data_IF_697282639288
#
_entry.id   IF_697282639288
#
_cell.length_a   1.000
_cell.length_b   1.000
_cell.length_c   1.000
_cell.angle_alpha   90.00
_cell.angle_beta   90.00
_cell.angle_gamma   90.00
#
_symmetry.space_group_name_H-M   'P 1'
#
loop_
_entity.id
_entity.type
_entity.pdbx_description
1 polymer ?
#
# COMPACT_ATOMS: atom_id res chain seq x y z
N UNK A 1 -4.56 -1.49 -18.51
CA UNK A 1 -3.83 -2.67 -17.30
C UNK A 1 -2.88 -2.28 -16.80
N UNK A 2 -1.85 -2.13 -17.38
CA UNK A 2 -0.46 -1.68 -17.08
C UNK A 2 -0.46 -0.70 -16.05
N UNK A 3 -0.70 1.00 -17.00
CA UNK A 3 -0.90 2.01 -16.78
C UNK A 3 -1.81 2.07 -14.71
N UNK A 4 -3.11 1.23 -14.97
CA UNK A 4 -3.54 0.98 -14.31
C UNK A 4 -3.18 0.80 -12.78
N UNK A 5 -2.02 -0.22 -13.13
CA UNK A 5 -1.28 -0.61 -12.07
C UNK A 5 -0.37 -0.05 -11.58
N UNK A 6 0.47 0.55 -12.68
CA UNK A 6 1.35 2.01 -12.13
C UNK A 6 1.03 2.76 -11.26
N UNK A 7 -0.07 3.41 -11.88
CA UNK A 7 -1.16 4.39 -11.36
C UNK A 7 -1.25 4.18 -9.40
N UNK A 8 -1.92 2.58 -9.82
CA UNK A 8 -2.11 2.32 -8.29
C UNK A 8 -1.16 2.22 -7.34
N UNK A 9 0.34 1.69 -7.33
CA UNK A 9 1.75 1.50 -6.81
C UNK A 9 1.96 2.98 -6.85
N UNK A 10 2.04 3.74 -7.54
CA UNK A 10 2.12 4.88 -7.83
C UNK A 10 1.52 5.83 -5.73
N UNK A 11 0.12 5.32 -6.29
CA UNK A 11 -1.03 6.07 -4.78
C UNK A 11 -0.49 5.63 -3.87
N UNK A 12 -0.46 4.34 -3.71
CA UNK A 12 -0.45 3.27 -2.33
C UNK A 12 0.89 3.66 -1.84
N UNK A 13 1.93 4.14 -2.45
CA UNK A 13 3.52 4.56 -1.89
C UNK A 13 3.62 5.91 -1.84
N UNK A 14 2.88 6.57 -3.14
CA UNK A 14 2.60 8.16 -2.26
C UNK A 14 1.66 8.38 -0.89
N UNK A 15 0.92 7.70 -0.34
CA UNK A 15 -0.01 7.62 0.88
C UNK A 15 0.46 6.79 1.78
N UNK A 16 1.63 6.04 1.62
CA UNK A 16 2.60 5.39 2.76
C UNK A 16 3.70 5.80 3.16
N UNK A 17 4.36 7.75 2.26
CA UNK A 17 5.41 8.04 2.64
C UNK A 17 5.42 9.47 2.89
N UNK A 18 3.92 10.35 2.11
CA UNK A 18 3.85 11.37 2.65
C UNK A 18 3.84 12.03 3.95
N UNK A 19 4.06 11.43 4.89
CA UNK A 19 3.94 11.56 6.28
C UNK A 19 5.32 11.80 6.69
N UNK A 20 6.67 11.16 6.27
CA UNK A 20 7.83 11.74 6.63
C UNK A 20 8.39 12.82 6.36
N UNK A 21 7.66 13.86 5.69
CA UNK A 21 8.36 15.10 5.55
C UNK A 21 7.74 15.89 6.97
N UNK A 22 6.52 15.44 7.68
CA UNK A 22 5.49 15.74 8.63
C UNK A 22 6.15 15.52 10.08
N UNK A 23 7.33 14.73 10.29
CA UNK A 23 7.82 14.03 11.41
C UNK A 23 8.11 15.05 12.36
N UNK A 24 8.57 16.23 11.63
CA UNK A 24 9.47 17.55 12.69
C UNK A 24 8.50 18.24 13.48
N UNK A 25 7.45 17.98 12.41
CA UNK A 25 5.94 19.21 12.37
C UNK A 25 5.46 18.44 13.76
N UNK A 26 4.86 17.14 13.62
CA UNK A 26 4.23 16.12 14.31
C UNK A 26 5.40 16.36 15.83
N UNK A 27 6.02 16.23 16.08
CA UNK A 27 7.44 16.28 17.15
C UNK A 27 6.80 17.47 17.88
N UNK A 28 6.68 18.71 16.99
CA UNK A 28 6.58 19.62 17.72
C UNK A 28 5.52 20.42 18.47
N UNK A 29 4.56 19.71 17.59
CA UNK A 29 3.00 19.88 17.64
C UNK A 29 2.38 19.41 18.93
N UNK A 30 3.01 17.90 19.09
CA UNK A 30 2.52 16.98 20.19
C UNK A 30 3.26 16.63 21.30
N UNK A 31 4.79 17.59 21.23
CA UNK A 31 5.19 17.63 22.31
C UNK A 31 5.86 16.29 22.21
N UNK A 32 6.06 15.51 21.14
CA UNK A 32 6.68 14.03 21.08
C UNK A 32 8.40 14.10 20.87
N UNK A 33 8.76 12.88 21.12
CA UNK A 33 10.24 12.86 20.60
C UNK A 33 10.58 12.35 19.00
N UNK A 34 11.36 12.22 18.62
CA UNK A 34 11.65 11.78 17.29
C UNK A 34 11.73 10.80 16.64
N UNK A 35 11.51 9.40 17.83
CA UNK A 35 11.63 8.14 18.02
C UNK A 35 9.77 7.87 18.15
N UNK A 36 8.97 8.77 18.89
CA UNK A 36 7.72 8.52 18.73
C UNK A 36 7.10 9.13 17.55
N UNK A 37 7.02 10.12 16.75
CA UNK A 37 6.98 10.50 15.63
C UNK A 37 7.54 10.21 14.66
N UNK A 38 8.41 8.79 14.73
CA UNK A 38 8.41 7.74 13.30
C UNK A 38 7.59 7.03 13.58
N UNK A 39 6.81 6.45 14.31
CA UNK A 39 5.83 5.67 14.81
C UNK A 39 4.69 5.73 13.42
N UNK A 40 4.41 7.04 13.24
CA UNK A 40 3.79 7.35 12.17
C UNK A 40 3.50 6.71 10.54
N UNK A 41 5.30 6.14 10.19
CA UNK A 41 5.06 5.70 9.32
C UNK A 41 5.46 3.72 9.73
N UNK A 42 6.07 3.85 10.83
CA UNK A 42 6.35 1.98 11.22
C UNK A 42 5.03 1.46 11.54
N UNK A 43 4.29 1.98 12.49
CA UNK A 43 2.77 1.45 12.50
C UNK A 43 1.81 1.32 11.02
N UNK A 44 2.30 2.39 10.34
CA UNK A 44 2.10 1.90 8.72
C UNK A 44 2.07 0.70 8.08
N UNK A 45 3.72 0.79 7.93
CA UNK A 45 4.31 -0.38 7.18
C UNK A 45 4.51 -1.38 8.01
N UNK A 46 4.42 -1.99 9.22
CA UNK A 46 3.81 -3.23 10.14
C UNK A 46 2.94 -3.35 10.17
N UNK A 47 1.32 -2.24 9.84
CA UNK A 47 -0.15 -3.18 9.48
C UNK A 47 0.24 -3.38 7.99
N UNK A 48 0.44 -2.71 7.09
CA UNK A 48 0.64 -3.42 5.82
C UNK A 48 1.10 -4.79 5.95
N UNK A 49 2.24 -5.08 6.33
CA UNK A 49 3.07 -6.12 6.45
C UNK A 49 2.26 -7.22 6.83
N UNK A 50 1.46 -7.22 8.23
CA UNK A 50 0.17 -7.71 8.75
C UNK A 50 -0.76 -8.35 7.88
N UNK A 51 -0.92 -6.91 7.21
CA UNK A 51 -2.30 -7.14 6.02
C UNK A 51 -2.21 -7.76 4.91
N UNK A 52 -0.69 -7.87 4.19
CA UNK A 52 -0.28 -8.43 3.28
C UNK A 52 -0.46 -10.20 3.24
N UNK A 53 -0.49 -11.02 4.86
CA UNK A 53 -0.86 -12.03 4.95
C UNK A 53 -2.61 -12.29 4.80
N UNK A 54 -3.10 -11.74 5.08
CA UNK A 54 -4.89 -11.43 5.65
C UNK A 54 -5.30 -11.29 3.48
N UNK A 55 -4.75 -10.66 3.44
CA UNK A 55 -5.40 -9.93 1.85
C UNK A 55 -4.95 -10.51 0.73
N UNK A 56 -3.62 -11.26 0.35
CA UNK A 56 -3.79 -12.32 -0.43
C UNK A 56 -4.37 -13.75 -0.30
N UNK A 57 -4.99 -14.36 0.48
CA UNK A 57 -6.13 -15.47 0.71
C UNK A 57 -7.36 -14.52 0.21
N UNK A 58 -7.63 -13.19 0.84
CA UNK A 58 -8.85 -12.89 1.06
C UNK A 58 -9.19 -12.29 -1.08
N UNK A 59 -7.79 -12.03 -1.43
CA UNK A 59 -8.58 -11.51 -2.57
C UNK A 59 -8.95 -13.49 -3.28
N UNK A 60 -8.18 -13.55 -3.16
CA UNK A 60 -8.87 -15.09 -4.03
C UNK A 60 -9.70 -15.42 -4.03
N UNK A 61 -10.58 -15.27 -2.37
CA UNK A 61 -12.02 -15.15 -2.74
C UNK A 61 -13.16 -14.12 -3.39
N UNK A 62 -12.82 -13.26 -3.14
CA UNK A 62 -13.10 -12.02 -3.30
C UNK A 62 -13.01 -11.60 -4.85
N UNK A 63 -11.85 -11.75 -5.37
CA UNK A 63 -11.54 -11.01 -6.82
C UNK A 63 -10.33 -10.35 -6.33
N UNK A 64 -9.27 -10.33 -7.71
CA UNK A 64 -8.32 -9.56 -7.36
C UNK A 64 -8.59 -7.95 -7.80
N UNK A 65 -9.52 -7.51 -8.69
CA UNK A 65 -9.96 -5.67 -8.75
C UNK A 65 -10.94 -5.47 -8.07
N UNK A 66 -11.71 -5.75 -7.11
CA UNK A 66 -12.77 -5.68 -6.12
C UNK A 66 -12.02 -5.58 -4.69
N UNK A 67 -10.61 -6.06 -4.37
CA UNK A 67 -10.01 -6.23 -3.23
C UNK A 67 -8.30 -4.70 -3.57
N UNK A 68 -8.22 -4.24 -4.73
CA UNK A 68 -7.40 -3.34 -4.74
C UNK A 68 -8.02 -2.34 -4.81
N UNK A 69 -9.50 -1.78 -5.36
CA UNK A 69 -10.09 -1.09 -5.51
C UNK A 69 -10.09 -0.80 -4.26
N UNK A 70 -10.80 -1.62 -3.58
CA UNK A 70 -11.86 -1.22 -1.88
C UNK A 70 -10.34 -0.51 -1.18
N UNK A 71 -9.07 -0.94 -1.49
CA UNK A 71 -7.99 -1.00 -0.52
C UNK A 71 -7.61 0.73 -0.72
N UNK A 72 -7.26 0.67 -2.15
CA UNK A 72 -7.35 2.54 -2.26
C UNK A 72 -7.87 3.39 -2.06
N UNK A 73 -9.16 2.82 -2.06
CA UNK A 73 -10.43 4.15 -1.34
C UNK A 73 -10.28 4.12 0.01
N UNK A 74 -9.90 3.10 0.62
CA UNK A 74 -9.79 2.57 2.10
C UNK A 74 -8.63 3.05 2.77
N UNK A 75 -7.71 3.31 2.29
CA UNK A 75 -6.27 3.88 2.13
C UNK A 75 -6.66 5.55 1.81
N UNK A 76 -7.31 6.03 1.42
CA UNK A 76 -7.34 7.49 0.91
C UNK A 76 -8.30 8.15 1.23
N UNK A 77 -9.06 7.37 2.49
CA UNK A 77 -10.28 7.83 3.59
C UNK A 77 -9.80 7.97 4.84
N UNK A 78 -8.76 7.24 4.93
CA UNK A 78 -8.29 6.95 6.32
C UNK A 78 -7.28 7.57 6.03
N UNK A 79 -6.20 8.37 5.49
CA UNK A 79 -5.74 9.25 5.19
C UNK A 79 -5.99 10.81 4.87
N UNK A 80 -7.16 10.77 4.91
CA UNK A 80 -8.01 11.76 5.16
C UNK A 80 -8.91 12.18 6.22
N UNK A 81 -8.98 11.01 7.00
CA UNK A 81 -8.98 11.00 8.43
C UNK A 81 -8.03 11.25 9.27
N UNK A 82 -7.05 11.18 8.78
CA UNK A 82 -6.24 11.43 10.12
C UNK A 82 -5.74 12.74 9.67
N UNK A 83 -6.30 13.47 8.94
CA UNK A 83 -5.96 15.28 9.03
C UNK A 83 -7.13 15.50 9.46
N UNK A 84 -7.98 14.81 10.72
CA UNK A 84 -9.58 15.73 11.25
C UNK A 84 -8.80 14.68 12.50
N UNK A 85 -7.81 13.98 13.07
CA UNK A 85 -7.96 14.22 14.28
C UNK A 85 -7.25 14.23 15.06
N UNK A 86 -7.25 14.79 16.31
CA UNK A 86 -7.16 15.85 17.00
C UNK A 86 -5.89 15.52 18.17
N UNK A 87 -5.37 14.21 18.01
CA UNK A 87 -4.75 13.21 18.90
C UNK A 87 -3.89 12.81 18.11
N UNK A 88 -2.68 12.62 18.97
CA UNK A 88 -1.58 11.71 17.99
C UNK A 88 -1.89 10.16 18.16
N UNK A 89 -2.38 9.67 18.98
CA UNK A 89 -2.99 8.06 18.88
C UNK A 89 -4.10 8.13 18.20
N UNK A 90 -5.21 9.08 17.49
CA UNK A 90 -6.16 9.08 16.77
C UNK A 90 -5.47 9.23 15.07
N UNK A 91 -4.67 10.17 15.12
CA UNK A 91 -3.18 9.95 13.69
C UNK A 91 -3.01 8.73 13.49
N UNK A 92 -2.33 8.00 14.43
CA UNK A 92 -1.03 6.63 14.43
C UNK A 92 -2.56 5.77 14.20
N UNK A 93 -3.95 5.83 14.80
CA UNK A 93 -4.93 4.55 14.66
C UNK A 93 -5.22 4.64 12.99
N UNK A 94 -5.57 6.13 12.46
CA UNK A 94 -5.76 6.47 10.49
C UNK A 94 -4.81 5.73 10.35
N UNK A 95 -3.18 5.72 10.50
CA UNK A 95 -2.24 5.59 9.74
C UNK A 95 -1.61 4.13 9.97
N UNK A 96 -2.56 3.54 10.88
CA UNK A 96 -2.71 2.07 11.61
C UNK A 96 -3.65 1.56 9.88
N UNK A 97 -4.58 1.87 9.91
CA UNK A 97 -5.79 1.39 9.18
C UNK A 97 -5.36 1.78 7.71
N UNK A 98 -4.56 2.71 7.05
CA UNK A 98 -4.27 3.27 6.12
C UNK A 98 -3.10 1.89 5.64
N UNK A 99 -2.03 1.44 6.44
CA UNK A 99 -1.10 0.83 6.22
C UNK A 99 -1.74 -0.85 6.16
N UNK A 100 -2.91 -0.84 6.67
CA UNK A 100 -3.97 -2.64 6.54
C UNK A 100 -4.78 -2.19 5.27
N UNK A 101 -5.04 -1.12 4.85
CA UNK A 101 -5.94 -1.04 3.52
C UNK A 101 -4.98 -1.07 2.51
N UNK A 102 -3.28 -0.41 2.49
CA UNK A 102 -2.72 -0.46 1.36
C UNK A 102 -2.46 -2.00 1.04
N UNK A 103 -2.33 -2.88 1.93
CA UNK A 103 -2.16 -4.53 1.83
C UNK A 103 -2.92 -4.59 0.93
N UNK A 104 -4.46 -4.53 0.51
CA UNK A 104 -5.02 -5.25 -0.70
C UNK A 104 -4.32 -4.77 -2.15
N UNK A 105 -3.67 -3.61 -2.24
CA UNK A 105 -2.99 -3.60 -3.59
C UNK A 105 -1.99 -3.94 -3.57
N UNK A 106 -1.10 -3.70 -2.61
CA UNK A 106 0.56 -4.36 -2.70
C UNK A 106 0.49 -6.38 -2.77
N UNK A 107 -0.35 -6.77 -2.07
CA UNK A 107 -0.47 -8.35 -2.19
C UNK A 107 -1.04 -8.64 -3.26
N UNK A 108 -1.96 -7.95 -4.42
CA UNK A 108 -2.35 -8.59 -5.25
C UNK A 108 -1.81 -7.94 -6.32
N UNK A 109 -1.59 -6.93 -6.85
CA UNK A 109 -0.65 -6.68 -7.97
C UNK A 109 0.15 -7.28 -8.50
N UNK A 110 0.80 -8.02 -8.04
CA UNK A 110 1.25 -8.74 -8.55
C UNK A 110 0.87 -10.23 -9.03
N UNK A 111 -0.17 -10.65 -8.59
CA UNK A 111 -0.71 -11.92 -8.57
C UNK A 111 -1.90 -11.47 -9.95
N UNK A 112 -2.39 -10.34 -9.96
CA UNK A 112 -3.05 -9.51 -11.06
C UNK A 112 -2.63 -9.43 -12.61
N UNK A 113 -0.55 -9.12 -12.52
CA UNK A 113 -0.05 -9.22 -13.47
C UNK A 113 0.32 -10.35 -14.17
N UNK A 114 0.26 -11.16 -12.79
CA UNK A 114 0.76 -12.65 -13.64
C UNK A 114 -0.57 -13.32 -13.95
N UNK A 115 -1.20 -13.45 -13.49
CA UNK A 115 -2.45 -14.23 -14.59
C UNK A 115 -3.09 -13.24 -15.52
N UNK A 116 -3.39 -12.48 -15.73
CA UNK A 116 -3.77 -11.28 -16.87
C UNK A 116 -2.68 -10.60 -17.91
N UNK A 117 -1.46 -10.79 -17.86
CA UNK A 117 -0.46 -10.31 -18.34
C UNK A 117 0.30 -11.57 -19.36
N UNK A 118 0.47 -11.75 -20.63
CA UNK A 118 0.88 -12.32 -21.22
C UNK A 118 2.50 -12.93 -20.97
N UNK A 119 3.22 -14.23 -20.58
CA UNK A 119 4.38 -14.53 -19.91
C UNK A 119 5.52 -13.74 -20.98
N UNK A 120 5.33 -13.29 -22.16
CA UNK A 120 6.70 -12.62 -22.69
C UNK A 120 6.74 -11.08 -22.22
N UNK A 121 5.23 -10.44 -21.57
CA UNK A 121 5.26 -9.09 -21.27
C UNK A 121 5.72 -8.87 -19.79
N UNK A 122 5.46 -9.96 -18.98
CA UNK A 122 5.37 -9.51 -17.28
C UNK A 122 6.37 -8.97 -17.07
N UNK A 123 7.86 -9.62 -17.42
CA UNK A 123 8.82 -8.47 -16.86
C UNK A 123 8.45 -6.86 -16.72
N UNK A 124 8.18 -6.53 -18.15
CA UNK A 124 8.03 -5.25 -18.58
C UNK A 124 6.74 -4.63 -17.71
N UNK A 125 5.52 -5.43 -17.23
CA UNK A 125 4.39 -4.96 -16.63
C UNK A 125 4.84 -4.57 -14.94
N UNK A 126 5.25 -5.83 -14.24
CA UNK A 126 6.10 -5.96 -13.26
C UNK A 126 7.44 -4.67 -13.53
N UNK A 127 8.51 -4.36 -13.83
CA UNK A 127 9.14 -3.82 -13.73
C UNK A 127 8.30 -2.00 -13.65
N UNK A 128 7.16 -1.93 -14.80
CA UNK A 128 6.50 -0.62 -14.53
C UNK A 128 5.64 -0.36 -13.11
N UNK A 129 5.04 -1.46 -12.25
CA UNK A 129 4.46 -1.58 -11.86
C UNK A 129 5.21 -1.06 -10.22
N UNK A 130 6.84 -1.55 -10.07
CA UNK A 130 7.55 -1.18 -9.51
C UNK A 130 8.05 -0.34 -9.30
N UNK A 131 8.47 0.50 -10.78
CA UNK A 131 8.52 2.00 -11.04
C UNK A 131 7.55 3.08 -10.39
N UNK A 132 6.29 2.55 -10.80
CA UNK A 132 5.46 2.52 -10.00
C UNK A 132 4.99 3.64 -8.57
N UNK A 133 5.40 2.45 -7.67
CA UNK A 133 6.34 2.27 -6.23
C UNK A 133 7.08 3.17 -6.08
N UNK A 134 8.22 3.33 -6.57
CA UNK A 134 9.32 3.97 -6.34
C UNK A 134 8.72 5.51 -6.83
N UNK A 135 8.71 6.02 -8.03
CA UNK A 135 8.20 7.52 -8.19
C UNK A 135 6.89 7.64 -7.62
N UNK A 136 6.01 6.88 -6.99
CA UNK A 136 5.01 7.58 -6.37
C UNK A 136 5.61 7.19 -4.22
N UNK A 137 6.70 6.52 -4.18
CA UNK A 137 6.80 7.08 -2.67
C UNK A 137 8.12 8.73 -2.73
N UNK A 138 8.43 8.57 -3.30
CA UNK A 138 8.79 9.80 -3.93
C UNK A 138 8.25 11.04 -4.17
N UNK A 139 7.46 11.05 -4.90
CA UNK A 139 6.38 12.49 -5.12
C UNK A 139 5.32 12.35 -4.15
N UNK A 140 4.73 11.27 -3.33
CA UNK A 140 4.09 11.49 -1.75
C UNK A 140 5.21 12.62 -0.85
N UNK A 141 6.47 12.54 -0.86
CA UNK A 141 7.38 13.00 -0.01
C UNK A 141 7.69 14.70 -0.64
N UNK A 142 7.88 14.60 -1.84
CA UNK A 142 7.58 15.86 -2.24
C UNK A 142 6.53 16.83 -2.33
N UNK A 143 5.58 16.28 -2.62
CA UNK A 143 4.41 17.05 -2.84
C UNK A 143 3.97 17.53 -1.35
N UNK A 144 4.46 16.33 -0.29
CA UNK A 144 3.96 16.96 0.59
C UNK A 144 4.99 18.04 1.35
N UNK A 145 6.45 17.59 1.51
CA UNK A 145 7.41 18.75 1.93
C UNK A 145 7.47 19.81 1.29
N UNK A 146 6.70 19.93 0.08
CA UNK A 146 6.82 21.56 -0.32
C UNK A 146 4.98 22.00 -0.02
N UNK A 147 4.28 21.30 0.32
CA UNK A 147 2.99 21.89 0.70
C UNK A 147 2.98 22.21 2.16
N UNK A 148 4.31 21.62 3.08
CA UNK A 148 3.81 22.19 4.36
C UNK A 148 4.79 23.18 4.50
N UNK A 149 5.28 24.01 4.03
CA UNK A 149 6.12 25.31 3.81
C UNK A 149 5.49 26.20 3.76
N UNK A 150 4.20 25.96 2.94
CA UNK A 150 3.52 27.01 2.78
C UNK A 150 2.01 26.47 3.86
N UNK A 151 1.49 25.82 4.25
CA UNK A 151 0.11 25.52 4.89
C UNK A 151 0.33 24.40 5.75
N UNK A 152 -0.07 24.05 6.79
CA UNK A 152 -0.04 23.49 8.12
C UNK A 152 -0.60 21.72 7.36
N UNK A 153 0.26 20.93 8.45
CA UNK A 153 -0.04 19.88 7.69
C UNK A 153 -1.21 18.95 7.58
N UNK A 154 -2.24 19.84 8.22
CA UNK A 154 -3.98 19.04 8.35
C UNK A 154 -4.45 19.63 6.55
N UNK A 155 -4.13 20.74 5.86
CA UNK A 155 -4.40 21.10 4.41
C UNK A 155 -3.79 20.05 3.46
N UNK A 156 -2.20 19.69 3.89
CA UNK A 156 -1.24 18.83 3.07
C UNK A 156 -2.06 17.45 3.37
N UNK A 157 -2.26 17.06 3.97
CA UNK A 157 -3.06 15.96 4.20
C UNK A 157 -4.19 15.48 3.98
N UNK A 158 -5.16 16.63 3.49
CA UNK A 158 -6.52 16.90 2.96
C UNK A 158 -6.36 16.63 1.30
N UNK A 159 -5.01 17.39 0.59
CA UNK A 159 -4.57 17.68 -0.48
C UNK A 159 -4.35 15.91 -1.28
N UNK A 160 -3.23 15.34 -0.55
CA UNK A 160 -2.84 14.51 -0.47
C UNK A 160 -4.02 13.21 -0.70
N UNK A 161 -4.42 13.03 0.57
CA UNK A 161 -5.70 12.55 0.54
C UNK A 161 -6.72 12.26 -0.84
N UNK A 162 -7.06 13.45 -0.83
CA UNK A 162 -7.83 14.26 -2.47
C UNK A 162 -7.12 13.59 -3.19
N UNK A 163 -6.33 13.73 -3.73
CA UNK A 163 -5.36 13.17 -5.05
C UNK A 163 -5.68 11.80 -4.94
N UNK A 164 -5.14 10.81 -4.07
CA UNK A 164 -5.34 9.86 -3.84
C UNK A 164 -7.25 8.95 -4.02
N UNK A 165 -8.22 10.10 -3.41
CA UNK A 165 -9.36 9.50 -3.72
C UNK A 165 -9.39 9.56 -5.62
N UNK A 166 -8.73 10.71 -5.75
CA UNK A 166 -8.97 10.66 -7.76
C UNK A 166 -8.44 9.88 -8.03
N UNK A 167 -7.18 9.43 -7.77
CA UNK A 167 -6.05 8.05 -8.18
C UNK A 167 -7.24 6.81 -8.37
N UNK A 168 -7.86 6.74 -6.96
CA UNK A 168 -8.69 5.10 -6.58
C UNK A 168 -9.72 5.46 -7.60
N UNK A 169 -10.49 6.30 -8.18
CA UNK A 169 -11.29 6.66 -8.97
C UNK A 169 -11.22 6.26 -10.62
N UNK A 170 -10.56 6.64 -10.83
CA UNK A 170 -9.09 6.60 -12.24
C UNK A 170 -8.69 4.68 -12.17
N UNK A 171 -8.53 4.72 -10.95
CA UNK A 171 -7.94 3.23 -10.79
C UNK A 171 -9.06 2.11 -11.56
N UNK A 172 -10.21 2.42 -10.83
CA UNK A 172 -11.26 1.50 -10.82
C UNK A 172 -12.22 1.76 -12.12
N UNK A 173 -11.80 2.62 -12.65
CA UNK A 173 -12.25 2.99 -14.01
C UNK A 173 -11.80 2.33 -15.18
N UNK A 174 -10.18 2.47 -15.04
CA UNK A 174 -8.76 1.91 -15.78
C UNK A 174 -8.83 0.41 -15.84
N UNK A 175 -8.94 -0.08 -14.71
CA UNK A 175 -8.48 -1.39 -14.31
C UNK A 175 -9.59 -2.36 -14.78
N UNK A 176 -8.72 -2.91 -15.76
CA UNK A 176 -10.14 -4.16 -16.35
C UNK A 176 -10.39 -5.54 -15.30
N UNK A 177 -11.29 -5.87 -15.30
CA UNK A 177 -11.67 -7.08 -14.52
C UNK A 177 -11.20 -7.82 -14.93
N UNK A 178 -10.55 -8.81 -14.13
CA UNK A 178 -10.00 -10.53 -14.01
C UNK A 178 -10.37 -11.44 -14.85
N UNK A 179 -10.47 -11.23 -15.79
CA UNK A 179 -10.19 -12.50 -17.13
C UNK A 179 -10.05 -13.57 -16.38
N UNK A 180 -9.08 -14.13 -16.40
CA UNK A 180 -8.56 -15.28 -15.49
C UNK A 180 -8.04 -15.84 -14.22
N UNK A 181 -9.11 -14.99 -13.43
CA UNK A 181 -9.59 -15.39 -12.09
C UNK A 181 -10.01 -16.61 -11.83
N UNK A 182 -9.98 -17.32 -11.18
CA UNK A 182 -10.78 -18.55 -10.20
C UNK A 182 -10.88 -18.29 -8.69
N UNK A 183 -12.04 -18.19 -8.33
CA UNK A 183 -12.24 -17.96 -7.06
C UNK A 183 -11.35 -19.41 -5.78
N UNK A 184 -11.11 -19.10 -5.05
CA UNK A 184 -10.62 -20.94 -4.07
C UNK A 184 -11.02 -20.32 -2.76
N UNK A 185 -11.48 -21.71 -2.51
CA UNK A 185 -12.02 -22.21 -1.31
C UNK A 185 -11.08 -21.97 -0.06
N UNK A 186 -11.48 -20.72 0.69
CA UNK A 186 -10.36 -20.55 1.96
C UNK A 186 -10.91 -21.33 3.11
N UNK A 187 -9.73 -22.60 2.78
CA UNK A 187 -10.26 -24.00 4.15
C UNK A 187 -8.62 -23.61 5.03
N UNK A 188 -8.79 -23.21 6.20
CA UNK A 188 -7.56 -22.77 6.61
C UNK A 188 -6.27 -23.79 6.89
N UNK A 189 -6.78 -24.86 6.96
CA UNK A 189 -5.34 -26.09 5.98
C UNK A 189 -5.04 -25.61 4.93
N UNK A 190 -5.30 -25.65 4.34
CA UNK A 190 -4.82 -25.23 2.45
C UNK A 190 -3.91 -23.91 2.74
N UNK A 191 -4.39 -23.05 3.57
CA UNK A 191 -3.49 -21.90 3.74
C UNK A 191 -1.94 -22.22 4.39
N UNK A 192 -2.17 -22.64 5.54
CA UNK A 192 -1.13 -23.41 6.53
C UNK A 192 -0.39 -24.29 5.55
N UNK A 193 -0.95 -24.74 4.71
CA UNK A 193 0.12 -26.01 3.64
C UNK A 193 0.53 -24.98 2.91
N UNK A 194 -0.04 -23.91 2.22
CA UNK A 194 0.72 -23.11 1.27
C UNK A 194 1.79 -22.19 1.63
N UNK A 195 1.56 -21.90 3.23
CA UNK A 195 2.64 -21.04 3.61
C UNK A 195 3.81 -21.95 4.38
N UNK A 196 3.62 -23.44 4.51
CA UNK A 196 4.99 -24.52 5.01
C UNK A 196 5.48 -24.82 4.14
N UNK A 197 4.61 -24.75 2.87
CA UNK A 197 5.17 -25.05 1.32
C UNK A 197 6.38 -24.71 1.04
N UNK A 198 6.05 -23.25 1.21
CA UNK A 198 7.58 -21.83 0.69
C UNK A 198 8.58 -22.38 2.02
N UNK A 199 8.46 -22.73 3.26
CA UNK A 199 9.99 -23.27 3.71
C UNK A 199 10.10 -24.77 3.43
N UNK A 200 9.45 -25.51 2.42
CA UNK A 200 9.70 -26.80 2.53
C UNK A 200 10.75 -27.03 1.40
N UNK A 201 10.33 -25.97 0.19
CA UNK A 201 11.58 -26.12 -0.74
C UNK A 201 13.03 -25.20 -0.25
N UNK A 202 13.97 -25.24 -1.12
CA UNK A 202 15.00 -25.35 -0.12
C UNK A 202 15.91 -24.17 -0.98
N UNK A 203 15.33 -23.20 -1.95
CA UNK A 203 15.91 -22.30 -2.75
C UNK A 203 14.87 -21.08 -1.90
N UNK A 204 13.41 -21.71 -1.98
CA UNK A 204 12.86 -20.14 -1.35
C UNK A 204 13.05 -19.39 0.00
N UNK A 205 13.66 -20.25 1.14
CA UNK A 205 13.76 -19.58 2.17
C UNK A 205 15.49 -18.53 2.25
N UNK A 206 16.44 -19.16 1.22
CA UNK A 206 17.45 -18.46 0.74
C UNK A 206 17.03 -17.05 0.08
N UNK A 207 15.90 -17.20 -1.01
CA UNK A 207 15.63 -16.06 -1.62
C UNK A 207 14.84 -15.06 -0.73
N UNK A 208 14.13 -15.12 0.11
CA UNK A 208 14.18 -14.64 1.67
C UNK A 208 14.67 -13.68 2.20
N UNK A 209 16.05 -14.72 2.78
CA UNK A 209 17.62 -14.36 3.36
C UNK A 209 17.54 -13.13 2.57
N UNK A 210 18.38 -13.46 1.38
CA UNK A 210 18.58 -12.17 0.32
C UNK A 210 18.08 -11.31 -0.03
N UNK A 211 16.78 -11.49 0.14
CA UNK A 211 15.55 -10.34 -0.19
C UNK A 211 15.75 -9.26 0.96
N UNK A 212 15.77 -10.09 1.94
CA UNK A 212 16.15 -9.50 3.74
C UNK A 212 17.05 -8.75 3.93
N UNK A 213 18.58 -9.67 3.33
CA UNK A 213 19.60 -8.81 3.62
C UNK A 213 20.17 -7.19 2.33
N UNK A 214 19.09 -7.22 1.14
CA UNK A 214 19.38 -6.26 0.19
C UNK A 214 18.31 -5.05 0.68
N UNK A 215 17.24 -4.78 1.72
CA UNK A 215 16.65 -4.12 2.00
C UNK A 215 16.72 -3.89 2.83
#
# INVERSE_FOLDING_TARGET
TVLALFSGGFATFALLYCVQPMMPLFSHEFSINAAQSSLILSVSTGMLAIGLLITGPLSDRIGRKPVMVAALFAAALCTLGSAMMPTWEGILLMRALTGLALSGLAAVAMTYLSEEIHPQHIGLAMGLYIGGNAIGGMCGRLIVGVLIDFVSWHPAMLVIGGLALIAAAVFWKILPESRNFRARSLHPRSLLDGFTMHFRDAGLPLLFLEAFVLM
#
